data_IF_826515203718
#
_entry.id   IF_826515203718
#
_cell.length_a   1.000
_cell.length_b   1.000
_cell.length_c   1.000
_cell.angle_alpha   90.00
_cell.angle_beta   90.00
_cell.angle_gamma   90.00
#
_symmetry.space_group_name_H-M   'P 1'
#
loop_
_entity.id
_entity.type
_entity.pdbx_description
1 polymer ?
#
# COMPACT_ATOMS: atom_id res chain seq x y z
N UNK A 1 24.31 -23.48 23.94
CA UNK A 1 25.03 -24.61 22.79
C UNK A 1 26.48 -24.05 23.99
N UNK A 2 26.63 -25.36 23.68
CA UNK A 2 28.26 -25.50 24.54
C UNK A 2 29.21 -26.40 23.86
N UNK A 3 30.36 -26.28 24.21
CA UNK A 3 31.53 -27.02 23.42
C UNK A 3 32.23 -28.14 24.46
N UNK A 4 32.75 -29.29 23.55
CA UNK A 4 33.29 -30.42 24.49
C UNK A 4 34.49 -30.43 23.83
N UNK A 5 35.67 -30.07 24.21
CA UNK A 5 36.92 -30.15 24.26
C UNK A 5 37.53 -31.86 24.34
N UNK A 6 38.05 -32.13 23.36
CA UNK A 6 38.83 -33.68 23.81
C UNK A 6 40.80 -33.33 22.98
N UNK A 7 40.94 -34.31 23.11
CA UNK A 7 42.52 -33.72 22.85
C UNK A 7 43.29 -34.18 21.30
N UNK A 8 41.61 -34.18 20.56
CA UNK A 8 42.03 -34.18 18.62
C UNK A 8 40.99 -33.71 18.23
N UNK A 9 39.94 -33.19 19.23
CA UNK A 9 38.86 -32.21 18.06
C UNK A 9 38.14 -31.88 19.08
N UNK A 10 37.06 -30.22 18.54
CA UNK A 10 36.23 -29.76 19.23
C UNK A 10 34.78 -29.99 18.85
N UNK A 11 34.29 -30.35 20.10
CA UNK A 11 32.85 -31.01 18.86
C UNK A 11 31.63 -29.79 19.90
N UNK A 12 30.65 -29.00 19.11
CA UNK A 12 30.17 -28.16 19.30
C UNK A 12 28.19 -28.75 19.54
N UNK A 13 27.92 -29.04 21.01
CA UNK A 13 26.88 -29.30 21.59
C UNK A 13 25.91 -27.77 21.29
N UNK A 14 24.95 -28.49 20.63
CA UNK A 14 23.91 -27.93 20.51
C UNK A 14 22.76 -28.16 21.43
N UNK A 15 22.21 -28.10 22.22
CA UNK A 15 21.26 -28.67 23.20
C UNK A 15 19.90 -26.96 23.17
N UNK A 16 19.39 -27.45 21.94
CA UNK A 16 18.34 -26.37 21.18
C UNK A 16 17.24 -27.36 21.54
N UNK A 17 16.39 -27.12 22.56
CA UNK A 17 14.82 -27.94 23.33
C UNK A 17 13.91 -26.77 22.71
N UNK A 18 13.69 -26.09 21.66
CA UNK A 18 12.75 -25.03 20.84
C UNK A 18 11.34 -26.02 20.48
N UNK A 19 10.26 -26.05 21.57
CA UNK A 19 9.25 -26.91 21.06
C UNK A 19 8.85 -26.04 19.55
N UNK A 20 8.62 -26.52 18.70
CA UNK A 20 8.41 -26.27 17.38
C UNK A 20 6.98 -26.73 16.55
N UNK A 21 6.35 -27.65 17.11
CA UNK A 21 5.44 -28.20 16.90
C UNK A 21 4.27 -28.63 18.12
N UNK A 22 2.83 -28.44 18.56
CA UNK A 22 1.99 -28.80 19.06
C UNK A 22 1.71 -30.38 19.85
N UNK A 23 2.48 -31.04 19.22
CA UNK A 23 2.65 -32.39 19.74
C UNK A 23 3.73 -32.76 20.43
N UNK A 24 5.05 -31.66 20.19
CA UNK A 24 6.48 -31.77 21.59
C UNK A 24 5.76 -30.96 22.53
N UNK A 25 4.62 -29.95 22.03
CA UNK A 25 4.16 -29.30 23.57
C UNK A 25 3.58 -30.10 24.27
N UNK A 26 2.77 -31.23 23.90
CA UNK A 26 1.70 -32.34 24.66
C UNK A 26 2.57 -32.85 25.57
N UNK A 27 4.01 -33.10 25.44
CA UNK A 27 4.79 -33.86 26.38
C UNK A 27 5.38 -32.77 26.90
N UNK A 28 5.11 -31.54 27.50
CA UNK A 28 5.65 -31.00 28.20
C UNK A 28 4.89 -30.69 29.55
N UNK A 29 5.58 -31.03 30.44
CA UNK A 29 5.87 -31.69 32.01
C UNK A 29 5.26 -29.94 32.64
N UNK A 30 4.01 -30.15 33.20
CA UNK A 30 3.16 -28.79 33.85
C UNK A 30 3.44 -28.79 35.47
N UNK A 31 3.64 -30.36 35.84
CA UNK A 31 3.59 -30.30 37.06
C UNK A 31 4.08 -31.51 37.59
N UNK A 32 4.69 -31.68 38.67
CA UNK A 32 5.12 -32.90 39.56
C UNK A 32 5.06 -33.06 40.75
N UNK A 33 4.35 -33.44 41.21
CA UNK A 33 3.91 -33.69 42.84
C UNK A 33 3.98 -35.18 43.06
N UNK A 34 4.18 -35.47 44.17
CA UNK A 34 4.88 -36.94 44.64
C UNK A 34 5.06 -37.91 44.21
N UNK A 35 6.00 -37.72 42.56
CA UNK A 35 6.56 -38.58 41.76
C UNK A 35 5.48 -39.05 40.64
N UNK A 36 4.42 -38.52 40.85
CA UNK A 36 3.49 -38.49 38.64
C UNK A 36 3.60 -37.50 38.86
N UNK A 37 3.95 -37.32 37.40
CA UNK A 37 3.97 -36.26 36.22
C UNK A 37 3.03 -35.82 35.58
N UNK A 38 2.51 -34.68 36.04
CA UNK A 38 1.38 -34.01 34.94
C UNK A 38 2.03 -33.42 33.77
N UNK A 39 1.47 -34.36 32.82
CA UNK A 39 1.53 -33.48 31.07
C UNK A 39 0.51 -32.38 30.73
N UNK A 40 0.76 -31.54 29.54
CA UNK A 40 0.33 -30.63 29.16
C UNK A 40 -1.19 -31.24 28.70
N UNK A 41 -0.78 -32.45 27.72
CA UNK A 41 -2.10 -33.01 26.97
C UNK A 41 -3.13 -33.86 28.35
N UNK A 42 -2.58 -33.80 29.95
CA UNK A 42 -3.40 -34.46 30.63
C UNK A 42 -4.27 -32.95 31.08
N UNK A 43 -4.04 -32.08 31.06
CA UNK A 43 -4.96 -30.60 31.12
C UNK A 43 -5.44 -30.01 30.64
N UNK A 44 -5.14 -29.85 28.95
CA UNK A 44 -4.99 -28.62 27.65
C UNK A 44 -5.38 -29.91 26.49
N UNK A 45 -6.16 -29.18 25.86
CA UNK A 45 -6.62 -29.87 23.98
C UNK A 45 -5.23 -28.53 23.79
N UNK A 46 -3.89 -29.47 22.58
CA UNK A 46 -3.41 -28.87 22.04
C UNK A 46 -2.81 -29.39 20.84
N UNK A 47 -3.44 -28.25 19.67
CA UNK A 47 -3.34 -28.25 18.31
C UNK A 47 -2.18 -27.59 17.69
N UNK A 48 -1.91 -27.68 16.44
CA UNK A 48 -1.73 -26.44 15.60
C UNK A 48 -2.41 -26.23 14.33
N UNK A 49 -2.59 -25.06 15.01
CA UNK A 49 -4.05 -24.05 14.43
C UNK A 49 -3.43 -22.50 14.40
N UNK A 50 -3.96 -21.71 13.48
CA UNK A 50 -3.93 -20.57 13.43
C UNK A 50 -4.26 -19.59 14.43
N UNK A 51 -2.98 -18.80 14.71
CA UNK A 51 -3.28 -17.32 15.82
C UNK A 51 -4.52 -16.76 15.56
N UNK A 52 -5.36 -16.77 14.64
CA UNK A 52 -7.07 -15.66 14.97
C UNK A 52 -7.55 -16.64 13.43
N UNK A 53 -8.52 -17.38 14.32
CA UNK A 53 -9.28 -17.73 13.30
C UNK A 53 -10.38 -17.30 13.40
N UNK A 54 -10.80 -15.52 13.96
CA UNK A 54 -12.00 -14.72 13.98
C UNK A 54 -11.57 -13.68 12.35
N UNK A 55 -10.58 -14.04 12.01
CA UNK A 55 -10.28 -12.79 10.73
C UNK A 55 -9.93 -13.46 9.18
N UNK A 56 -11.67 -14.11 9.04
CA UNK A 56 -11.38 -14.65 7.67
C UNK A 56 -11.74 -13.42 6.49
N UNK A 57 -10.66 -13.06 5.12
CA UNK A 57 -10.98 -12.13 5.00
C UNK A 57 -11.26 -13.11 3.29
N UNK A 58 -12.71 -12.90 3.11
CA UNK A 58 -13.00 -13.34 1.75
C UNK A 58 -13.39 -12.26 0.55
N UNK A 59 -12.41 -12.83 -0.59
CA UNK A 59 -12.42 -11.86 -1.52
C UNK A 59 -13.67 -13.12 -2.92
N UNK A 60 -14.78 -12.42 -3.12
CA UNK A 60 -15.73 -13.20 -4.21
C UNK A 60 -15.90 -14.39 -3.53
N UNK A 61 -16.03 -14.79 -2.57
CA UNK A 61 -16.43 -16.09 -2.01
C UNK A 61 -15.64 -17.07 -1.38
N UNK A 62 -14.29 -16.77 -1.96
CA UNK A 62 -12.66 -17.17 -1.90
C UNK A 62 -12.30 -17.06 -0.39
N UNK A 63 -11.77 -17.94 0.20
CA UNK A 63 -10.51 -17.70 1.38
C UNK A 63 -9.46 -16.75 0.81
N UNK A 64 -8.94 -15.68 0.82
CA UNK A 64 -8.22 -14.79 0.82
C UNK A 64 -7.20 -13.96 1.43
N UNK A 65 -6.20 -13.53 1.14
CA UNK A 65 -5.64 -12.84 3.02
C UNK A 65 -5.12 -11.43 2.19
N UNK A 66 -5.94 -10.08 2.32
CA UNK A 66 -5.80 -9.03 1.95
C UNK A 66 -4.49 -7.91 3.23
N UNK A 67 -3.89 -7.72 2.39
CA UNK A 67 -2.60 -6.62 2.56
C UNK A 67 -3.01 -5.34 2.56
N UNK A 68 -3.07 -4.52 3.57
CA UNK A 68 -3.70 -2.97 3.54
C UNK A 68 -2.15 -2.37 3.51
N UNK A 69 -1.95 -1.42 2.13
CA UNK A 69 -0.89 -0.75 1.65
C UNK A 69 -1.42 0.94 2.08
N UNK A 70 -0.90 0.97 3.28
CA UNK A 70 -1.15 2.86 4.00
C UNK A 70 0.09 3.73 3.34
N UNK A 71 -0.18 4.58 2.93
CA UNK A 71 0.65 5.99 2.55
C UNK A 71 1.07 6.49 4.04
N UNK A 72 2.45 6.90 3.68
CA UNK A 72 2.94 7.78 4.99
C UNK A 72 1.94 9.26 4.46
N UNK A 73 1.67 9.69 5.71
CA UNK A 73 1.84 11.40 5.69
C UNK A 73 1.99 12.04 4.96
N UNK A 74 1.49 13.12 4.30
CA UNK A 74 2.13 14.04 3.03
C UNK A 74 2.50 13.18 1.70
N UNK A 75 2.30 12.02 1.70
CA UNK A 75 2.80 11.24 0.68
C UNK A 75 1.87 11.08 -0.61
N UNK A 76 2.18 11.73 -1.70
CA UNK A 76 1.22 11.49 -3.02
C UNK A 76 0.46 9.77 -3.56
N UNK A 77 -0.45 10.35 -3.37
CA UNK A 77 -1.16 8.72 -2.81
C UNK A 77 -1.00 8.20 -4.81
N UNK A 78 -1.56 8.62 -5.50
CA UNK A 78 -0.58 8.30 -6.89
C UNK A 78 0.72 7.93 -7.12
N UNK A 79 1.91 8.42 -6.88
CA UNK A 79 2.94 8.31 -6.41
C UNK A 79 3.28 6.97 -6.08
N UNK A 80 2.16 6.57 -4.75
CA UNK A 80 2.85 5.44 -3.99
C UNK A 80 1.76 4.56 -4.66
N UNK A 81 0.60 4.16 -5.10
CA UNK A 81 -0.02 3.28 -6.27
C UNK A 81 0.83 3.06 -7.57
N UNK A 82 1.13 3.65 -8.36
CA UNK A 82 2.27 3.74 -9.22
C UNK A 82 3.34 2.71 -8.66
N UNK A 83 4.09 3.17 -7.86
CA UNK A 83 5.41 2.36 -7.38
C UNK A 83 4.92 1.22 -6.56
N UNK A 84 3.34 1.31 -6.41
CA UNK A 84 3.22 -0.36 -5.42
C UNK A 84 3.05 -1.08 -6.65
N UNK A 85 2.27 -0.84 -7.87
CA UNK A 85 1.72 -1.52 -9.10
C UNK A 85 2.88 -2.26 -10.01
N UNK A 86 4.07 -1.47 -9.89
CA UNK A 86 5.16 -1.99 -10.49
C UNK A 86 6.15 -2.54 -10.18
N UNK A 87 6.03 -2.45 -8.78
CA UNK A 87 6.45 -3.81 -7.99
C UNK A 87 5.53 -5.26 -7.64
N UNK A 88 4.36 -5.27 -8.56
CA UNK A 88 3.46 -6.09 -8.61
C UNK A 88 3.94 -7.28 -9.08
N UNK A 89 4.29 -7.28 -10.33
CA UNK A 89 5.06 -8.37 -11.54
C UNK A 89 6.04 -8.80 -10.93
N UNK A 90 7.08 -8.46 -10.24
CA UNK A 90 8.09 -8.92 -9.55
C UNK A 90 7.65 -9.93 -8.47
N UNK A 91 6.49 -9.30 -7.63
CA UNK A 91 6.42 -10.27 -6.15
C UNK A 91 5.38 -11.64 -7.07
N UNK A 92 4.04 -11.60 -8.05
CA UNK A 92 3.94 -12.20 -8.64
C UNK A 92 4.58 -13.53 -9.58
N UNK A 93 6.03 -13.03 -9.91
CA UNK A 93 6.97 -14.07 -10.65
C UNK A 93 7.74 -14.74 -9.38
N UNK A 94 7.46 -14.49 -7.99
CA UNK A 94 8.44 -15.27 -6.68
C UNK A 94 7.10 -16.06 -5.94
N UNK A 95 5.54 -15.58 -6.50
CA UNK A 95 4.18 -16.91 -6.14
C UNK A 95 3.89 -17.98 -6.54
N UNK A 96 3.71 -18.79 -5.93
CA UNK A 96 3.59 -20.43 -6.56
C UNK A 96 2.45 -20.15 -7.93
N UNK A 97 2.01 -20.68 -8.65
CA UNK A 97 1.12 -20.43 -9.97
C UNK A 97 -0.73 -20.89 -9.24
N UNK A 98 -0.35 -21.64 -7.73
CA UNK A 98 -1.89 -21.68 -7.19
C UNK A 98 -2.56 -20.56 -6.24
N UNK A 99 -1.14 -19.53 -6.20
CA UNK A 99 -1.75 -17.78 -5.84
C UNK A 99 -1.72 -17.02 -6.77
N UNK A 100 -3.38 -16.18 -6.92
CA UNK A 100 -3.51 -15.11 -7.38
C UNK A 100 -3.15 -13.50 -6.87
N UNK A 101 -2.76 -12.61 -7.32
CA UNK A 101 -2.54 -11.51 -6.68
C UNK A 101 -3.62 -10.83 -7.44
N UNK A 102 -4.78 -9.70 -6.88
CA UNK A 102 -5.90 -8.75 -7.24
C UNK A 102 -5.70 -7.26 -6.40
N UNK A 103 -5.79 -6.78 -6.63
CA UNK A 103 -6.45 -5.40 -6.77
C UNK A 103 -7.41 -5.08 -6.16
N UNK A 104 -7.79 -5.21 -4.96
CA UNK A 104 -9.41 -5.11 -4.66
C UNK A 104 -9.45 -3.33 -4.56
N UNK A 105 -8.88 -2.34 -4.02
CA UNK A 105 -8.83 -0.97 -3.91
C UNK A 105 -8.00 -0.04 -4.36
N UNK A 106 -8.17 0.40 -4.96
CA UNK A 106 -7.47 1.74 -5.70
C UNK A 106 -7.63 3.25 -6.09
N UNK A 107 -7.03 3.62 -4.92
CA UNK A 107 -7.78 5.56 -4.63
C UNK A 107 -7.03 6.49 -5.49
N UNK A 108 -6.17 6.25 -6.51
CA UNK A 108 -5.67 6.28 -7.41
C UNK A 108 -6.54 6.80 -8.86
N UNK A 109 -7.29 5.57 -8.62
CA UNK A 109 -8.28 6.19 -10.20
C UNK A 109 -9.41 7.22 -9.91
N UNK A 110 -9.92 7.43 -8.49
CA UNK A 110 -10.82 8.30 -8.13
C UNK A 110 -9.93 9.85 -8.48
N UNK A 111 -8.92 9.71 -8.09
CA UNK A 111 -8.29 11.34 -8.02
C UNK A 111 -7.78 11.52 -9.72
N UNK A 112 -7.26 10.12 -10.59
CA UNK A 112 -7.02 10.13 -11.94
C UNK A 112 -8.06 10.95 -12.65
N UNK A 113 -9.45 10.39 -12.77
CA UNK A 113 -10.52 10.50 -12.90
C UNK A 113 -10.82 12.23 -12.67
N UNK A 114 -10.73 12.51 -11.36
CA UNK A 114 -11.24 13.96 -10.94
C UNK A 114 -9.93 14.64 -11.78
N UNK A 115 -8.99 14.68 -12.04
CA UNK A 115 -7.88 15.17 -12.41
C UNK A 115 -8.15 15.43 -14.12
N UNK A 116 -8.37 14.11 -14.53
CA UNK A 116 -8.97 14.46 -16.48
C UNK A 116 -10.21 15.47 -16.08
N UNK A 117 -11.48 15.01 -15.76
CA UNK A 117 -12.54 16.05 -15.72
C UNK A 117 -12.30 17.14 -14.82
N UNK A 118 -11.53 17.69 -14.76
CA UNK A 118 -11.18 19.33 -13.85
C UNK A 118 -10.08 19.39 -15.40
N UNK A 119 -9.35 18.91 -16.13
CA UNK A 119 -8.03 19.37 -17.08
C UNK A 119 -9.15 19.62 -18.42
N UNK A 120 -10.56 18.71 -18.23
CA UNK A 120 -11.61 19.01 -19.49
C UNK A 120 -12.20 20.37 -19.37
N UNK A 121 -12.55 19.81 -18.09
CA UNK A 121 -13.52 21.63 -17.91
C UNK A 121 -12.46 23.33 -18.23
N UNK A 122 -11.74 22.73 -17.60
CA UNK A 122 -10.91 23.68 -17.90
C UNK A 122 -10.55 23.90 -19.28
N UNK A 123 -10.36 23.42 -19.62
CA UNK A 123 -10.13 23.87 -21.32
C UNK A 123 -11.01 24.13 -22.22
N UNK A 124 -11.71 23.83 -21.85
CA UNK A 124 -13.54 24.10 -22.10
C UNK A 124 -13.81 25.30 -22.16
N UNK A 125 -13.16 25.85 -20.84
CA UNK A 125 -13.32 26.73 -19.87
C UNK A 125 -12.93 27.76 -20.63
N UNK A 126 -11.49 27.64 -20.92
CA UNK A 126 -10.38 28.34 -21.90
C UNK A 126 -11.11 28.64 -23.36
N UNK A 127 -11.62 27.78 -23.75
CA UNK A 127 -11.87 28.12 -25.07
C UNK A 127 -13.18 29.13 -24.87
N UNK A 128 -14.19 28.36 -24.20
CA UNK A 128 -15.45 29.23 -23.83
C UNK A 128 -15.54 30.63 -24.08
N UNK A 129 -14.22 31.24 -22.85
CA UNK A 129 -13.87 32.44 -22.62
C UNK A 129 -13.50 33.02 -23.92
N UNK A 130 -12.22 32.18 -24.90
CA UNK A 130 -11.73 33.22 -25.61
C UNK A 130 -12.89 33.28 -26.64
N UNK A 131 -13.95 32.23 -26.91
CA UNK A 131 -14.92 32.41 -28.30
C UNK A 131 -16.02 33.49 -27.94
N UNK A 132 -15.99 33.75 -26.17
CA UNK A 132 -16.81 35.05 -26.13
C UNK A 132 -16.35 36.42 -26.37
N UNK A 133 -14.85 36.44 -25.65
CA UNK A 133 -14.08 37.44 -26.10
C UNK A 133 -13.81 38.16 -27.93
N UNK A 134 -13.77 37.05 -28.33
CA UNK A 134 -13.40 37.08 -29.78
C UNK A 134 -14.87 37.39 -30.48
N UNK A 135 -16.00 37.26 -29.83
CA UNK A 135 -17.35 37.83 -30.56
C UNK A 135 -17.73 39.27 -29.97
N UNK A 136 -17.24 39.16 -28.75
CA UNK A 136 -17.56 40.77 -28.33
C UNK A 136 -16.57 42.27 -29.24
N UNK A 137 -15.45 41.59 -29.33
CA UNK A 137 -14.30 42.31 -30.13
C UNK A 137 -13.92 42.27 -31.31
N UNK A 138 -14.73 41.16 -31.98
CA UNK A 138 -14.29 40.95 -33.33
C UNK A 138 -13.17 41.30 -34.04
N UNK A 139 -11.85 41.43 -33.30
CA UNK A 139 -10.85 41.95 -33.69
C UNK A 139 -9.31 40.67 -33.32
N UNK A 140 -9.04 40.11 -34.15
CA UNK A 140 -7.75 39.34 -33.73
C UNK A 140 -6.95 39.65 -32.87
N UNK A 141 -6.50 40.63 -32.97
CA UNK A 141 -5.34 41.08 -31.92
C UNK A 141 -5.86 41.61 -30.88
N UNK A 142 -6.92 41.99 -30.58
CA UNK A 142 -8.09 42.31 -28.88
C UNK A 142 -8.03 41.06 -28.37
N UNK A 143 -8.11 39.96 -28.83
CA UNK A 143 -8.60 38.50 -28.25
C UNK A 143 -7.40 37.91 -28.13
N UNK A 144 -6.44 38.12 -28.69
CA UNK A 144 -4.99 37.14 -28.57
C UNK A 144 -4.33 37.50 -27.21
N UNK A 145 -4.33 38.84 -27.13
CA UNK A 145 -3.97 39.45 -25.53
C UNK A 145 -4.44 38.97 -24.54
N UNK A 146 -5.86 38.57 -24.07
CA UNK A 146 -6.04 37.69 -22.96
C UNK A 146 -5.80 36.20 -23.26
N UNK A 147 -6.35 35.65 -24.12
CA UNK A 147 -6.40 33.86 -24.71
C UNK A 147 -4.67 33.79 -24.32
N UNK A 148 -3.37 34.58 -24.59
CA UNK A 148 -2.03 34.31 -24.20
C UNK A 148 -2.17 34.46 -22.78
N UNK A 149 -2.58 35.34 -21.90
CA UNK A 149 -2.52 35.89 -20.96
C UNK A 149 -3.06 34.62 -19.69
N UNK A 150 -4.17 34.26 -19.94
CA UNK A 150 -4.66 32.98 -19.47
C UNK A 150 -3.91 31.62 -19.14
N UNK A 151 -3.70 31.18 -19.95
CA UNK A 151 -2.41 30.01 -19.71
C UNK A 151 -0.99 30.64 -18.84
N UNK A 152 -0.59 31.49 -19.80
CA UNK A 152 0.78 31.73 -18.80
C UNK A 152 0.40 32.05 -17.18
N UNK A 153 -0.84 32.97 -16.67
CA UNK A 153 -1.00 32.99 -15.51
C UNK A 153 -1.18 31.80 -14.74
N UNK A 154 -1.80 30.71 -15.51
CA UNK A 154 -1.89 29.47 -14.53
C UNK A 154 -0.56 28.73 -14.28
N UNK A 155 0.36 28.76 -15.37
CA UNK A 155 1.52 27.91 -15.63
C UNK A 155 2.51 28.89 -14.70
N UNK A 156 1.99 30.11 -14.29
CA UNK A 156 2.88 30.97 -13.29
C UNK A 156 2.76 30.89 -11.87
N UNK A 157 1.21 30.31 -11.67
CA UNK A 157 0.46 30.21 -10.65
C UNK A 157 1.21 28.72 -10.06
N UNK A 158 1.17 27.44 -10.81
CA UNK A 158 1.65 26.66 -11.06
C UNK A 158 3.13 26.32 -10.45
N UNK A 159 3.60 27.49 -10.73
CA UNK A 159 5.41 27.65 -10.86
C UNK A 159 5.44 28.09 -9.45
N UNK A 160 4.93 29.25 -9.05
CA UNK A 160 4.76 29.50 -7.87
C UNK A 160 4.34 28.18 -6.47
N UNK A 161 3.57 27.84 -6.72
CA UNK A 161 3.09 25.98 -5.81
C UNK A 161 4.07 24.94 -5.65
N UNK A 162 4.97 24.98 -6.83
CA UNK A 162 6.03 24.04 -7.11
C UNK A 162 7.59 24.91 -6.28
N UNK A 163 7.87 26.03 -6.21
CA UNK A 163 8.83 26.77 -5.67
C UNK A 163 8.65 26.87 -4.12
N UNK A 164 7.31 26.74 -3.82
CA UNK A 164 7.25 27.10 -2.30
C UNK A 164 6.72 25.24 -1.34
N UNK A 165 6.57 24.77 -2.24
CA UNK A 165 6.97 23.27 -2.13
C UNK A 165 5.42 22.46 -2.13
N UNK A 166 4.51 23.27 -2.42
CA UNK A 166 3.08 22.56 -2.22
C UNK A 166 2.82 21.99 -3.73
N UNK A 167 2.18 20.82 -3.54
CA UNK A 167 1.64 19.74 -4.23
C UNK A 167 -0.17 20.21 -4.43
N UNK A 168 0.10 19.33 -5.85
CA UNK A 168 -1.10 19.79 -6.60
C UNK A 168 -2.44 18.26 -5.70
N UNK A 169 -3.26 19.56 -5.06
CA UNK A 169 -4.60 18.48 -5.07
C UNK A 169 -5.79 19.42 -5.11
N UNK A 170 -6.63 19.03 -5.22
CA UNK A 170 -8.60 18.99 -5.03
C UNK A 170 -8.42 20.47 -4.56
N UNK A 171 -7.98 21.07 -3.60
CA UNK A 171 -8.23 22.01 -3.08
C UNK A 171 -7.45 23.62 -4.03
N UNK A 172 -6.07 22.95 -4.11
CA UNK A 172 -5.31 24.11 -4.87
C UNK A 172 -6.03 23.92 -6.60
N UNK A 173 -6.39 23.18 -6.91
CA UNK A 173 -7.09 22.93 -8.23
C UNK A 173 -8.32 24.02 -8.06
N UNK A 174 -9.37 23.95 -6.96
CA UNK A 174 -9.92 24.63 -7.17
C UNK A 174 -9.88 26.32 -7.07
N UNK A 175 -8.82 26.55 -6.59
CA UNK A 175 -8.40 27.91 -6.07
C UNK A 175 -7.85 28.50 -7.80
N UNK A 176 -7.17 27.53 -8.64
CA UNK A 176 -6.67 27.66 -9.87
C UNK A 176 -7.68 27.82 -11.43
#
# INVERSE_FOLDING_TARGET
MGTLEGPRQILTLQANRQLRSAAEYQDLIVSAKGGNQVRLRDVAQVEDSFETLKSSANYNGETSITLAIQRQPDANTVAVVDAVKARIPEFRSQLPQSVQLNVLNDRSVSIREALHDVTLTMVGTIILVVLVIFLFLRRFVATAIPTLSLPVSLLGAVAMLWAFGYTIDNISLLGL
#
